data_IF_120082958667
#
_entry.id   IF_120082958667
#
_cell.length_a   1.000
_cell.length_b   1.000
_cell.length_c   1.000
_cell.angle_alpha   90.00
_cell.angle_beta   90.00
_cell.angle_gamma   90.00
#
_symmetry.space_group_name_H-M   'P 1'
#
loop_
_entity.id
_entity.type
_entity.pdbx_description
1 polymer ?
#
# COMPACT_ATOMS: atom_id res chain seq x y z
N UNK A 1 -12.99 15.33 -25.91
CA UNK A 1 -13.76 14.42 -25.66
C UNK A 1 -12.98 12.65 -26.28
N UNK A 2 -11.52 12.52 -25.73
CA UNK A 2 -10.95 10.94 -26.76
C UNK A 2 -11.69 10.12 -25.86
N UNK A 3 -12.36 8.75 -26.92
CA UNK A 3 -12.92 7.74 -26.78
C UNK A 3 -12.03 6.23 -26.68
N UNK A 4 -11.88 5.07 -25.65
CA UNK A 4 -11.68 4.28 -25.58
C UNK A 4 -12.68 3.03 -25.96
N UNK A 5 -12.22 2.24 -27.05
CA UNK A 5 -13.06 1.06 -27.70
C UNK A 5 -12.79 -0.29 -26.74
N UNK A 6 -12.79 -0.67 -25.93
CA UNK A 6 -12.11 -2.18 -25.47
C UNK A 6 -13.47 -2.72 -26.05
N UNK A 7 -12.17 -4.54 -26.04
CA UNK A 7 -13.27 -5.36 -26.92
C UNK A 7 -12.97 -6.65 -26.20
N UNK A 8 -13.53 -8.07 -26.62
CA UNK A 8 -13.26 -9.22 -25.97
C UNK A 8 -14.29 -10.12 -26.50
N UNK A 9 -13.95 -11.47 -26.75
CA UNK A 9 -14.39 -12.54 -26.81
C UNK A 9 -15.86 -12.78 -26.25
N UNK A 10 -16.10 -12.57 -24.70
CA UNK A 10 -17.12 -13.00 -23.58
C UNK A 10 -17.75 -11.78 -23.11
N UNK A 11 -18.51 -11.60 -23.00
CA UNK A 11 -19.22 -10.49 -22.15
C UNK A 11 -18.31 -10.62 -20.55
N UNK A 12 -18.03 -11.72 -19.99
CA UNK A 12 -17.67 -11.51 -18.63
C UNK A 12 -15.95 -11.08 -18.96
N UNK A 13 -15.24 -11.34 -20.05
CA UNK A 13 -14.14 -10.54 -20.51
C UNK A 13 -14.41 -9.17 -20.90
N UNK A 14 -15.28 -8.84 -21.34
CA UNK A 14 -15.78 -7.39 -22.06
C UNK A 14 -15.91 -6.59 -20.47
N UNK A 15 -16.50 -7.04 -19.62
CA UNK A 15 -16.73 -6.59 -17.94
C UNK A 15 -15.26 -6.42 -17.29
N UNK A 16 -14.86 -7.44 -16.98
CA UNK A 16 -13.48 -7.27 -16.22
C UNK A 16 -12.24 -6.70 -17.21
N UNK A 17 -11.86 -6.63 -18.56
CA UNK A 17 -11.53 -5.63 -18.91
C UNK A 17 -11.30 -4.17 -18.83
N UNK A 18 -13.03 -4.01 -18.94
CA UNK A 18 -13.21 -2.79 -18.74
C UNK A 18 -13.21 -2.07 -17.22
N UNK A 19 -13.41 -2.77 -16.26
CA UNK A 19 -13.07 -2.12 -14.62
C UNK A 19 -12.19 -2.30 -14.67
N UNK A 20 -10.83 -3.13 -15.09
CA UNK A 20 -9.97 -2.81 -15.12
C UNK A 20 -9.03 -1.60 -15.97
N UNK A 21 -9.45 -1.42 -16.74
CA UNK A 21 -9.26 0.08 -17.65
C UNK A 21 -10.01 1.51 -16.83
N UNK A 22 -11.09 1.31 -16.08
CA UNK A 22 -11.77 1.94 -15.18
C UNK A 22 -10.27 2.48 -14.24
N UNK A 23 -10.44 1.76 -13.69
CA UNK A 23 -9.37 1.60 -12.12
C UNK A 23 -8.01 2.37 -13.10
N UNK A 24 -7.48 1.63 -13.57
CA UNK A 24 -6.25 2.30 -14.00
C UNK A 24 -6.20 3.63 -14.33
N UNK A 25 -7.55 3.95 -15.38
CA UNK A 25 -7.79 5.54 -15.57
C UNK A 25 -7.77 6.50 -13.99
N UNK A 26 -8.29 5.93 -13.31
CA UNK A 26 -8.94 6.80 -12.54
C UNK A 26 -7.51 6.61 -11.31
N UNK A 27 -6.71 5.80 -11.10
CA UNK A 27 -5.78 5.59 -10.45
C UNK A 27 -4.33 6.27 -11.03
N UNK A 28 -4.24 6.53 -12.32
CA UNK A 28 -3.45 7.54 -12.85
C UNK A 28 -3.87 8.80 -12.46
N UNK A 29 -5.49 9.09 -13.03
CA UNK A 29 -5.28 10.49 -12.11
C UNK A 29 -5.42 11.00 -11.18
N UNK A 30 -5.56 9.81 -10.09
CA UNK A 30 -5.51 10.04 -8.75
C UNK A 30 -4.03 10.49 -8.29
N UNK A 31 -3.32 9.70 -8.97
CA UNK A 31 -1.59 9.54 -8.93
C UNK A 31 -0.86 11.54 -9.61
N UNK A 32 -1.87 11.89 -10.73
CA UNK A 32 -1.54 12.95 -11.04
C UNK A 32 -1.59 13.85 -10.06
N UNK A 33 -2.55 13.88 -9.43
CA UNK A 33 -3.50 15.35 -8.32
C UNK A 33 -2.57 14.96 -7.04
N UNK A 34 -2.94 13.79 -6.52
CA UNK A 34 -1.77 13.33 -4.87
C UNK A 34 -0.60 13.04 -5.06
N UNK A 35 -0.50 12.96 -6.26
CA UNK A 35 1.31 12.04 -6.35
C UNK A 35 1.53 10.75 -5.81
N UNK A 36 2.53 9.81 -5.81
CA UNK A 36 2.65 8.49 -5.81
C UNK A 36 4.06 8.18 -4.47
N UNK A 37 3.30 7.13 -4.13
CA UNK A 37 4.11 6.56 -3.03
C UNK A 37 4.20 4.94 -3.17
N UNK A 38 5.51 4.54 -2.27
CA UNK A 38 5.54 3.41 -2.51
C UNK A 38 4.21 2.06 -2.32
N UNK A 39 3.91 1.28 -2.99
CA UNK A 39 2.70 0.33 -2.48
C UNK A 39 2.93 -0.92 -2.34
N UNK A 40 2.34 -2.15 -1.99
CA UNK A 40 2.58 -3.01 -1.16
C UNK A 40 1.87 -3.40 0.37
N UNK A 41 1.48 -1.91 0.90
CA UNK A 41 1.55 -1.76 2.00
C UNK A 41 2.73 -1.18 2.85
N UNK A 42 4.13 -1.08 2.16
CA UNK A 42 4.90 -0.31 2.68
C UNK A 42 4.78 0.89 3.42
N UNK A 43 4.11 1.67 2.54
CA UNK A 43 4.28 3.13 3.22
C UNK A 43 3.05 3.01 4.56
N UNK A 44 2.63 2.29 4.91
CA UNK A 44 1.73 2.49 5.86
C UNK A 44 2.33 1.82 7.30
N UNK A 45 2.83 0.60 6.98
CA UNK A 45 4.17 -0.08 7.85
C UNK A 45 5.38 0.70 8.12
N UNK A 46 6.06 1.91 7.23
CA UNK A 46 7.15 2.67 7.94
C UNK A 46 6.44 3.92 8.47
N UNK A 47 5.00 4.41 8.05
CA UNK A 47 4.07 5.56 8.64
C UNK A 47 3.92 5.26 10.14
N UNK A 48 3.78 3.54 10.43
CA UNK A 48 3.52 3.59 11.49
C UNK A 48 4.46 3.11 12.50
N UNK A 49 5.61 3.54 11.99
CA UNK A 49 6.48 3.17 12.98
C UNK A 49 7.02 4.79 12.70
N UNK A 50 7.17 5.46 12.27
CA UNK A 50 7.81 6.75 11.90
C UNK A 50 7.02 7.59 12.72
N UNK A 51 5.61 7.72 12.80
CA UNK A 51 4.60 8.81 13.17
C UNK A 51 4.25 8.19 14.02
N UNK A 52 4.04 7.27 14.72
CA UNK A 52 3.21 7.02 16.16
C UNK A 52 3.18 7.93 17.33
N UNK A 53 4.60 8.38 17.37
CA UNK A 53 4.87 8.84 18.65
C UNK A 53 4.11 10.92 18.43
N UNK A 54 4.32 11.44 16.95
CA UNK A 54 3.63 12.38 16.09
C UNK A 54 2.49 12.50 16.48
N UNK A 55 1.62 11.29 15.97
CA UNK A 55 0.30 11.18 16.32
C UNK A 55 -0.29 11.11 17.18
N UNK A 56 0.37 10.36 18.37
CA UNK A 56 0.37 10.77 19.89
C UNK A 56 -0.37 11.76 20.66
N UNK A 57 1.05 12.45 20.16
CA UNK A 57 1.88 14.06 21.08
C UNK A 57 0.29 14.85 20.53
N UNK A 58 0.22 14.58 19.36
CA UNK A 58 -1.40 15.50 18.98
C UNK A 58 -2.83 15.17 19.42
N UNK A 59 -2.70 13.81 20.58
CA UNK A 59 -3.96 14.09 20.57
C UNK A 59 -4.05 14.63 21.97
N UNK A 60 -5.63 15.20 22.95
CA UNK A 60 -5.76 15.86 23.60
C UNK A 60 -6.59 15.29 24.87
N UNK A 61 -6.71 13.90 24.15
CA UNK A 61 -7.86 13.25 25.55
C UNK A 61 -6.90 11.71 25.60
N UNK A 62 -7.11 10.75 26.57
CA UNK A 62 -7.39 9.58 26.42
C UNK A 62 -7.63 8.59 25.63
N UNK A 63 -9.53 9.13 25.21
CA UNK A 63 -10.15 8.46 24.56
C UNK A 63 -9.48 8.80 22.67
N UNK A 64 -9.09 9.55 22.83
CA UNK A 64 -8.27 10.19 21.40
C UNK A 64 -6.86 9.43 21.16
N UNK A 65 -6.67 9.43 22.58
CA UNK A 65 -5.13 8.16 22.13
C UNK A 65 -5.72 6.94 21.80
N UNK A 66 -5.90 6.25 22.74
CA UNK A 66 -7.05 5.06 22.46
C UNK A 66 -7.16 4.84 20.91
N UNK A 67 -8.27 5.77 20.78
CA UNK A 67 -8.96 5.81 18.77
C UNK A 67 -7.41 5.60 18.17
N UNK A 68 -6.42 6.50 18.44
CA UNK A 68 -5.19 6.80 17.32
C UNK A 68 -4.18 5.67 17.45
N UNK A 69 -3.93 4.53 18.57
CA UNK A 69 -3.26 3.24 18.65
C UNK A 69 -4.06 2.48 17.91
N UNK A 70 -4.98 2.28 17.82
CA UNK A 70 -6.31 1.41 17.16
C UNK A 70 -5.90 1.81 15.87
N UNK A 71 -5.93 2.97 14.62
CA UNK A 71 -5.35 3.23 13.80
C UNK A 71 -4.06 2.84 13.46
N UNK A 72 -3.25 3.72 14.25
CA UNK A 72 -1.67 2.79 14.27
C UNK A 72 -1.67 1.96 13.66
N UNK A 73 -1.98 0.47 14.69
CA UNK A 73 -1.98 -0.66 14.54
C UNK A 73 -2.52 -1.32 13.68
N UNK A 74 -3.28 -1.04 13.07
CA UNK A 74 -4.21 -1.41 11.75
C UNK A 74 -3.65 -1.34 10.48
N UNK A 75 -2.14 0.37 10.78
CA UNK A 75 -1.62 0.33 9.29
C UNK A 75 -0.64 -0.79 8.86
N UNK A 76 -0.23 -1.59 9.45
CA UNK A 76 0.72 -2.58 9.34
C UNK A 76 -0.53 -4.01 8.50
N UNK A 77 -1.46 -4.03 8.47
CA UNK A 77 -2.29 -5.08 8.38
C UNK A 77 -2.67 -5.17 7.13
N UNK A 78 -2.74 -3.99 6.08
CA UNK A 78 -2.51 -4.22 4.39
C UNK A 78 -1.25 -4.84 3.65
N UNK A 79 -0.15 -4.68 4.58
CA UNK A 79 1.22 -5.23 4.31
C UNK A 79 1.27 -6.64 4.52
N UNK A 80 0.93 -7.00 6.03
CA UNK A 80 0.22 -8.57 6.54
C UNK A 80 -0.32 -9.57 5.34
N UNK A 81 -1.41 -8.65 4.92
CA UNK A 81 -2.51 -9.44 4.27
C UNK A 81 -1.67 -9.76 3.25
N UNK A 82 -0.58 -8.86 2.65
CA UNK A 82 -0.48 -9.57 1.21
C UNK A 82 0.77 -10.23 1.31
N UNK A 83 1.24 -10.13 2.47
CA UNK A 83 2.09 -11.08 2.73
C UNK A 83 1.63 -12.59 2.85
N UNK A 84 0.63 -13.03 3.78
CA UNK A 84 0.24 -14.03 3.67
C UNK A 84 -0.67 -14.45 2.57
N UNK A 85 -1.50 -13.54 2.02
CA UNK A 85 -1.37 -14.04 0.47
C UNK A 85 -0.98 -14.43 -0.40
N UNK A 86 0.71 -14.13 -0.48
CA UNK A 86 2.00 -14.88 -0.47
C UNK A 86 2.56 -16.21 0.41
N UNK A 87 1.93 -16.22 1.09
CA UNK A 87 2.20 -17.64 2.04
C UNK A 87 3.41 -17.49 2.61
N UNK A 88 3.48 -16.27 3.35
CA UNK A 88 4.61 -16.11 4.15
C UNK A 88 4.10 -15.36 5.62
N UNK A 89 4.79 -15.31 6.90
CA UNK A 89 4.32 -14.61 7.95
C UNK A 89 4.14 -13.44 8.31
N UNK A 90 3.48 -12.84 7.80
CA UNK A 90 3.13 -11.25 7.73
C UNK A 90 3.52 -10.74 8.64
N UNK A 91 3.76 -10.81 9.85
CA UNK A 91 4.33 -9.86 11.07
C UNK A 91 6.08 -10.03 10.77
N UNK A 92 6.37 -11.41 10.12
CA UNK A 92 8.02 -10.95 9.66
C UNK A 92 8.48 -10.20 9.04
N UNK A 93 7.40 -10.22 7.67
CA UNK A 93 7.27 -9.68 6.58
C UNK A 93 7.51 -7.88 6.90
N UNK A 94 6.32 -7.51 7.59
CA UNK A 94 6.25 -6.02 8.44
C UNK A 94 7.84 -5.38 8.90
N UNK A 95 8.01 -6.72 10.04
CA UNK A 95 9.53 -6.18 10.89
C UNK A 95 10.40 -6.09 9.97
N UNK A 96 10.62 -6.55 8.93
CA UNK A 96 11.74 -6.17 7.92
C UNK A 96 11.03 -5.49 6.82
N UNK A 97 10.40 -5.18 6.31
CA UNK A 97 10.23 -3.38 5.49
C UNK A 97 10.41 -2.58 6.59
N UNK A 98 9.65 -2.57 7.91
CA UNK A 98 9.82 -1.44 8.45
C UNK A 98 11.61 -1.21 8.83
N UNK A 99 12.42 -2.57 8.58
CA UNK A 99 13.66 -2.28 9.01
C UNK A 99 14.45 -1.89 8.15
N UNK A 100 13.81 -2.37 6.74
CA UNK A 100 14.98 -1.88 5.41
C UNK A 100 14.33 -0.33 5.35
N UNK A 101 13.03 0.53 5.48
CA UNK A 101 12.73 1.78 5.73
C UNK A 101 13.66 2.45 6.09
N UNK A 102 13.69 2.13 7.50
CA UNK A 102 14.94 2.74 8.16
C UNK A 102 16.23 3.14 8.19
N UNK A 103 16.76 1.65 7.09
CA UNK A 103 18.55 2.07 6.85
C UNK A 103 18.28 2.16 5.26
N UNK A 104 17.00 2.65 4.41
CA UNK A 104 17.48 2.99 2.94
C UNK A 104 16.36 4.55 3.08
N UNK A 105 15.46 4.44 3.72
CA UNK A 105 14.10 5.22 3.65
C UNK A 105 12.82 4.75 3.06
N UNK A 106 11.92 5.79 2.71
CA UNK A 106 10.69 5.28 1.97
C UNK A 106 10.87 4.87 0.35
N UNK A 107 10.81 3.65 0.25
CA UNK A 107 11.22 3.40 -0.80
C UNK A 107 11.07 1.43 -0.80
N UNK A 108 11.45 1.32 -0.01
CA UNK A 108 11.58 -0.28 0.58
C UNK A 108 10.73 -1.52 1.08
N UNK A 109 10.37 -2.46 0.07
CA UNK A 109 8.73 -3.21 0.56
C UNK A 109 8.88 -4.59 0.04
N UNK A 110 8.28 -5.05 0.24
CA UNK A 110 8.09 -6.66 -0.22
C UNK A 110 7.04 -6.59 -1.68
N UNK A 111 7.61 -6.81 -2.31
CA UNK A 111 7.00 -7.53 -3.56
C UNK A 111 6.68 -9.16 -3.18
N UNK A 112 5.49 -8.86 -3.71
CA UNK A 112 4.67 -10.09 -3.38
C UNK A 112 4.64 -10.84 -4.79
N UNK A 113 4.47 -10.22 -5.36
CA UNK A 113 4.44 -10.79 -7.52
C UNK A 113 6.16 -12.04 -7.49
N UNK A 114 6.95 -11.08 -6.98
CA UNK A 114 8.53 -11.08 -7.44
C UNK A 114 9.11 -12.35 -6.29
N UNK A 115 8.48 -12.37 -4.91
CA UNK A 115 8.72 -12.67 -3.76
C UNK A 115 10.01 -12.42 -3.32
N UNK A 116 10.19 -11.28 -3.46
CA UNK A 116 11.60 -10.18 -2.88
C UNK A 116 11.83 -9.02 -2.13
N UNK A 117 12.15 -8.65 -1.12
CA UNK A 117 12.65 -7.01 -0.92
C UNK A 117 13.22 -6.03 -1.60
N UNK A 118 12.57 -5.35 -2.10
CA UNK A 118 13.11 -4.20 -3.05
C UNK A 118 12.94 -3.22 -3.02
N UNK A 119 13.43 -1.95 -3.78
CA UNK A 119 13.01 -0.43 -3.87
C UNK A 119 11.47 -0.66 -4.79
N UNK A 120 10.44 -0.30 -3.90
CA UNK A 120 8.97 -1.14 -4.87
C UNK A 120 8.31 0.21 -5.60
N UNK A 121 9.31 1.54 -5.58
CA UNK A 121 8.90 2.63 -6.39
C UNK A 121 9.59 2.53 -7.74
N UNK A 122 10.70 2.14 -7.63
CA UNK A 122 11.66 1.59 -8.78
C UNK A 122 10.90 0.38 -9.73
N UNK A 123 10.07 -0.81 -8.69
CA UNK A 123 9.64 -1.12 -9.23
C UNK A 123 8.77 -1.43 -9.96
N UNK A 124 7.53 0.01 -9.43
CA UNK A 124 6.20 0.21 -9.89
C UNK A 124 5.49 -0.20 -8.95
N UNK A 125 5.82 -0.57 -8.05
CA UNK A 125 4.85 -1.08 -6.60
C UNK A 125 4.07 0.22 -5.82
#
# INVERSE_FOLDING_TARGET
IARIKVGAATETELKDKKLRYEDALNSVDSARELGIVPGGGSTLAHLQKTMEQEIMDAMDSEDEMQGALILIKAMSAPCMQVAENAGLEGAVVVSKVQSLCEEHGLGWGWDAAAGEYCDLMERGV
#
